data_IF_374863851838
#
_entry.id   IF_374863851838
#
_cell.length_a   1.000
_cell.length_b   1.000
_cell.length_c   1.000
_cell.angle_alpha   90.00
_cell.angle_beta   90.00
_cell.angle_gamma   90.00
#
_symmetry.space_group_name_H-M   'P 1'
#
loop_
_entity.id
_entity.type
_entity.pdbx_description
1 polymer ?
#
# COMPACT_ATOMS: atom_id res chain seq x y z
N UNK A 1 -18.86 13.90 -1.57
CA UNK A 1 -17.57 12.98 -2.06
C UNK A 1 -16.31 13.41 -0.74
N UNK A 2 -16.21 14.24 -0.30
CA UNK A 2 -15.58 14.75 0.74
C UNK A 2 -15.21 14.06 1.84
N UNK A 3 -16.66 14.22 2.63
CA UNK A 3 -16.92 13.20 4.17
C UNK A 3 -16.43 11.98 3.57
N UNK A 4 -16.67 11.05 2.71
CA UNK A 4 -16.82 10.08 2.18
C UNK A 4 -15.53 9.93 2.30
N UNK A 5 -15.18 10.15 1.16
CA UNK A 5 -13.33 9.88 1.41
C UNK A 5 -12.56 9.60 2.79
N UNK A 6 -12.95 10.87 3.56
CA UNK A 6 -12.36 11.29 4.83
C UNK A 6 -12.82 10.25 5.85
N UNK A 7 -14.18 9.66 5.65
CA UNK A 7 -14.53 8.58 6.29
C UNK A 7 -13.86 6.97 5.80
N UNK A 8 -13.29 6.65 5.06
CA UNK A 8 -12.80 6.07 4.25
C UNK A 8 -11.22 5.94 5.21
N UNK A 9 -10.79 6.97 4.38
CA UNK A 9 -9.65 6.93 5.22
C UNK A 9 -9.12 7.04 7.06
N UNK A 10 -10.59 7.57 7.35
CA UNK A 10 -10.51 7.43 8.91
C UNK A 10 -10.39 5.89 9.33
N UNK A 11 -11.63 4.97 8.82
CA UNK A 11 -11.72 3.90 9.12
C UNK A 11 -9.96 3.12 8.35
N UNK A 12 -9.52 2.81 7.60
CA UNK A 12 -8.21 2.41 7.54
C UNK A 12 -7.24 3.25 8.53
N UNK A 13 -7.19 4.35 8.98
CA UNK A 13 -6.37 4.73 10.05
C UNK A 13 -7.01 4.50 11.63
N UNK A 14 -7.94 4.00 12.07
CA UNK A 14 -8.62 3.15 12.78
C UNK A 14 -8.29 1.68 12.76
N UNK A 15 -8.70 0.99 11.94
CA UNK A 15 -8.26 -0.38 11.52
C UNK A 15 -6.49 -0.61 11.95
N UNK A 16 -5.35 0.50 11.54
CA UNK A 16 -4.52 0.31 11.75
C UNK A 16 -4.17 0.86 12.87
N UNK A 17 -4.46 1.79 13.62
CA UNK A 17 -4.45 2.16 15.02
C UNK A 17 -4.78 1.08 16.12
N UNK A 18 -5.74 0.29 15.70
CA UNK A 18 -6.83 -1.32 16.42
C UNK A 18 -5.25 -1.78 16.27
N UNK A 19 -4.59 -2.44 14.99
CA UNK A 19 -3.79 -2.82 15.01
C UNK A 19 -2.46 -3.05 15.68
N UNK A 20 -2.15 -1.92 16.19
CA UNK A 20 -0.91 -0.72 16.78
C UNK A 20 -1.21 -1.30 18.23
N UNK A 21 -2.39 -0.93 18.83
CA UNK A 21 -2.66 -0.87 20.22
C UNK A 21 -2.94 -2.80 20.58
N UNK A 22 -3.32 -3.51 19.76
CA UNK A 22 -4.07 -4.53 20.55
C UNK A 22 -2.63 -5.77 19.95
N UNK A 23 -1.63 -5.53 19.29
CA UNK A 23 -1.05 -6.43 18.70
C UNK A 23 0.85 -6.14 18.34
N UNK A 24 1.11 -4.81 18.54
CA UNK A 24 2.04 -4.26 18.46
C UNK A 24 2.62 -3.11 19.09
N UNK A 25 1.96 -2.81 20.04
CA UNK A 25 1.64 -1.83 21.35
C UNK A 25 3.25 -1.35 21.76
N UNK A 26 3.83 0.03 21.04
CA UNK A 26 5.20 -0.06 21.56
C UNK A 26 5.61 0.30 22.45
N UNK A 27 4.38 0.78 23.13
CA UNK A 27 4.64 1.24 24.71
C UNK A 27 4.41 0.19 26.11
N UNK A 28 4.56 -1.34 25.39
CA UNK A 28 4.06 -1.99 26.31
C UNK A 28 6.22 -1.84 27.01
N UNK A 29 5.56 -2.22 28.55
CA UNK A 29 6.53 -1.90 29.42
C UNK A 29 7.63 -3.18 29.42
N UNK A 30 8.87 -3.44 29.63
CA UNK A 30 9.42 -4.95 29.51
C UNK A 30 10.13 -4.50 30.81
N UNK A 31 9.71 -5.87 31.70
CA UNK A 31 10.20 -6.03 32.89
C UNK A 31 10.80 -7.18 33.95
N UNK A 32 12.26 -7.13 33.87
CA UNK A 32 13.28 -5.97 34.03
C UNK A 32 13.37 -5.16 32.40
N UNK A 33 13.27 -4.11 32.79
CA UNK A 33 13.91 -3.14 31.72
C UNK A 33 15.19 -3.92 31.30
N UNK A 34 15.41 -4.43 29.99
CA UNK A 34 17.15 -4.37 29.91
C UNK A 34 18.39 -3.11 30.07
N UNK A 35 19.51 -3.50 30.19
CA UNK A 35 20.36 -2.62 30.25
C UNK A 35 20.70 -1.98 28.71
N UNK A 36 20.45 -2.87 27.35
CA UNK A 36 20.59 -2.29 26.04
C UNK A 36 19.48 -2.74 25.45
N UNK A 37 19.59 -2.02 25.11
CA UNK A 37 17.97 -2.09 23.62
C UNK A 37 18.39 -3.26 22.84
N UNK A 38 17.08 -4.45 22.30
CA UNK A 38 17.29 -4.95 21.14
C UNK A 38 17.55 -4.09 19.82
N UNK A 39 18.87 -3.85 19.28
CA UNK A 39 19.44 -3.06 18.51
C UNK A 39 18.79 -3.88 16.96
N UNK A 40 18.84 -3.32 16.11
CA UNK A 40 19.13 -3.93 14.48
C UNK A 40 20.57 -5.17 14.53
N UNK A 41 20.45 -6.21 13.92
CA UNK A 41 21.44 -6.75 13.39
C UNK A 41 22.67 -5.37 13.05
N UNK A 42 23.84 -5.34 13.23
CA UNK A 42 25.03 -4.22 12.75
C UNK A 42 24.96 -4.44 11.38
N UNK A 43 25.07 -5.40 10.58
CA UNK A 43 24.98 -5.31 8.72
C UNK A 43 23.33 -4.53 8.43
N UNK A 44 22.58 -4.47 9.35
CA UNK A 44 21.38 -3.07 9.23
C UNK A 44 21.88 -2.12 9.15
N UNK A 45 22.45 -1.30 10.48
CA UNK A 45 23.10 -0.08 10.86
C UNK A 45 23.18 0.59 9.84
N UNK A 46 22.94 0.72 8.85
CA UNK A 46 23.34 1.38 7.46
C UNK A 46 22.23 2.80 7.16
N UNK A 47 22.55 3.86 6.58
CA UNK A 47 21.99 4.71 5.89
C UNK A 47 20.96 4.64 5.03
N UNK A 48 21.18 3.72 4.23
CA UNK A 48 20.32 2.77 2.88
C UNK A 48 19.14 2.08 3.75
N UNK A 49 19.42 1.52 4.46
CA UNK A 49 18.22 0.97 5.34
C UNK A 49 17.55 2.01 6.06
N UNK A 50 18.28 3.03 6.60
CA UNK A 50 17.38 4.40 6.99
C UNK A 50 16.07 5.21 6.19
N UNK A 51 16.53 5.39 4.88
CA UNK A 51 16.12 6.13 3.93
C UNK A 51 15.03 5.26 3.20
N UNK A 52 15.15 4.02 3.05
CA UNK A 52 14.27 3.20 1.79
C UNK A 52 12.93 2.97 2.17
N UNK A 53 13.11 2.60 3.95
CA UNK A 53 11.39 1.79 4.49
C UNK A 53 10.64 3.18 4.25
N UNK A 54 10.81 4.32 4.74
CA UNK A 54 10.19 5.50 4.89
C UNK A 54 9.66 5.91 3.41
N UNK A 55 10.44 5.72 2.86
CA UNK A 55 10.00 6.06 1.19
C UNK A 55 8.49 5.26 0.61
N UNK A 56 9.28 3.54 1.22
CA UNK A 56 8.47 2.50 0.51
C UNK A 56 7.16 2.67 1.38
N UNK A 57 6.98 3.18 2.60
CA UNK A 57 5.85 3.85 4.00
C UNK A 57 4.90 4.49 3.10
N UNK A 58 5.99 5.71 2.30
CA UNK A 58 5.27 6.92 2.06
C UNK A 58 4.33 6.35 0.44
N UNK A 59 5.24 5.52 0.07
CA UNK A 59 4.38 4.67 -1.58
C UNK A 59 3.17 4.47 -0.95
N UNK A 60 3.06 3.47 0.13
CA UNK A 60 1.77 2.51 0.14
C UNK A 60 1.13 2.80 0.93
N UNK A 61 1.31 4.02 1.90
CA UNK A 61 -0.06 4.70 2.74
C UNK A 61 -0.56 5.85 1.72
N UNK A 62 0.53 6.58 0.33
CA UNK A 62 -0.14 7.46 -0.33
C UNK A 62 -0.86 7.10 -1.30
N UNK A 63 -0.93 5.78 -1.82
CA UNK A 63 -2.04 4.71 -2.47
C UNK A 63 -3.45 4.65 -1.34
N UNK A 64 -3.56 4.79 -0.15
CA UNK A 64 -4.47 4.63 0.96
C UNK A 64 -5.59 5.81 -0.08
N UNK A 65 -4.93 6.69 -0.11
CA UNK A 65 -5.76 8.03 -0.69
C UNK A 65 -6.53 7.78 -1.77
N UNK A 66 -6.09 7.17 -2.71
CA UNK A 66 -6.71 6.84 -3.90
C UNK A 66 -7.50 5.70 -3.76
N UNK A 67 -7.35 5.12 -2.72
CA UNK A 67 -8.27 4.09 -2.69
C UNK A 67 -9.72 4.62 -1.73
N UNK A 68 -9.40 5.55 -0.99
CA UNK A 68 -10.25 6.54 -0.18
C UNK A 68 -11.61 7.00 -1.48
N UNK A 69 -10.36 7.24 -1.94
CA UNK A 69 -11.33 7.93 -3.32
C UNK A 69 -12.28 7.21 -3.78
N UNK A 70 -11.46 6.01 -4.34
CA UNK A 70 -12.75 4.88 -5.03
C UNK A 70 -13.74 4.64 -4.40
N UNK A 71 -13.13 4.22 -3.37
CA UNK A 71 -15.10 3.54 -2.62
C UNK A 71 -15.52 4.72 -2.10
N UNK A 72 -15.03 5.90 -1.68
CA UNK A 72 -16.01 7.05 -1.70
C UNK A 72 -17.09 7.52 -2.84
N UNK A 73 -16.13 7.23 -4.22
CA UNK A 73 -17.18 7.09 -5.14
C UNK A 73 -17.54 6.18 -5.81
N UNK A 74 -17.55 4.97 -5.44
CA UNK A 74 -18.34 3.59 -5.46
C UNK A 74 -19.51 4.20 -4.77
N UNK A 75 -19.61 4.08 -3.32
CA UNK A 75 -20.69 4.52 -2.46
C UNK A 75 -21.41 5.83 -2.92
N UNK A 76 -20.94 6.54 -3.49
CA UNK A 76 -21.54 8.42 -4.34
C UNK A 76 -22.61 7.74 -5.38
N UNK A 77 -21.70 7.01 -6.55
CA UNK A 77 -22.27 6.11 -7.63
C UNK A 77 -21.92 7.31 -8.65
N UNK A 78 -20.39 8.52 -8.51
CA UNK A 78 -20.39 9.53 -9.42
C UNK A 78 -19.30 9.40 -10.16
N UNK A 79 -18.81 9.18 -10.74
CA UNK A 79 -17.14 9.15 -11.16
C UNK A 79 -17.27 9.79 -12.43
N UNK A 80 -16.54 10.86 -12.58
CA UNK A 80 -16.29 11.63 -13.60
C UNK A 80 -14.80 12.06 -14.06
N UNK A 81 -14.54 12.54 -14.72
CA UNK A 81 -13.29 13.58 -15.22
C UNK A 81 -12.65 14.28 -13.84
N UNK A 82 -13.40 14.62 -13.42
CA UNK A 82 -12.74 15.85 -12.09
C UNK A 82 -12.22 15.04 -10.86
N UNK A 83 -12.92 13.55 -11.06
CA UNK A 83 -12.33 12.64 -10.21
C UNK A 83 -11.08 12.55 -10.32
N UNK A 84 -11.06 11.84 -11.95
CA UNK A 84 -9.45 11.47 -12.18
C UNK A 84 -8.83 12.37 -11.97
N UNK A 85 -9.02 13.71 -12.45
CA UNK A 85 -7.81 15.27 -11.62
C UNK A 85 -7.59 15.33 -10.13
N UNK A 86 -8.48 14.64 -9.96
CA UNK A 86 -8.08 14.21 -7.92
C UNK A 86 -7.30 13.34 -7.89
N UNK A 87 -7.27 12.44 -8.05
CA UNK A 87 -6.41 11.37 -7.46
C UNK A 87 -4.79 11.36 -8.14
N UNK A 88 -4.87 11.93 -9.44
CA UNK A 88 -3.94 11.58 -10.28
C UNK A 88 -2.55 12.34 -9.64
N UNK A 89 -2.57 13.90 -9.23
CA UNK A 89 -1.72 14.17 -8.07
C UNK A 89 -1.07 12.96 -6.65
N UNK A 90 -1.97 12.20 -6.34
CA UNK A 90 -2.10 11.89 -5.35
C UNK A 90 -1.40 10.45 -5.66
N UNK A 91 -1.87 10.01 -6.98
CA UNK A 91 -1.07 8.55 -7.36
C UNK A 91 0.20 8.96 -7.68
N UNK A 92 0.27 9.67 -8.33
CA UNK A 92 1.66 10.35 -8.57
C UNK A 92 3.45 10.40 -7.67
N UNK A 93 2.29 11.04 -6.59
CA UNK A 93 3.18 11.14 -5.36
C UNK A 93 3.57 9.85 -4.29
N UNK A 94 2.62 9.12 -4.31
CA UNK A 94 2.72 7.63 -4.09
C UNK A 94 3.79 6.91 -4.87
N UNK A 95 3.24 6.77 -5.98
CA UNK A 95 4.60 6.34 -7.43
C UNK A 95 5.81 6.86 -7.48
N UNK A 96 6.03 7.56 -6.80
CA UNK A 96 7.45 8.73 -6.73
C UNK A 96 8.19 7.87 -5.67
N UNK A 97 7.15 8.51 -4.38
CA UNK A 97 8.03 7.47 -3.15
C UNK A 97 8.07 6.55 -3.39
N UNK A 98 7.19 5.59 -4.00
CA UNK A 98 7.64 3.79 -3.89
C UNK A 98 8.46 3.41 -4.72
N UNK A 99 8.73 4.27 -6.17
CA UNK A 99 9.95 4.38 -7.04
C UNK A 99 11.33 4.13 -6.35
N UNK A 100 10.84 5.43 -5.70
CA UNK A 100 12.24 5.50 -4.70
C UNK A 100 13.22 5.19 -3.49
N UNK A 101 11.45 3.90 -2.59
CA UNK A 101 11.85 3.67 -2.14
C UNK A 101 12.60 2.47 -2.52
N UNK A 102 12.10 1.45 -3.72
CA UNK A 102 12.31 0.36 -4.45
C UNK A 102 14.00 0.69 -5.13
N UNK A 103 14.01 1.61 -5.63
CA UNK A 103 15.54 2.16 -6.07
C UNK A 103 16.61 2.59 -5.33
N UNK A 104 15.96 2.87 -3.83
CA UNK A 104 17.44 2.95 -2.73
C UNK A 104 17.68 1.62 -2.04
N UNK A 105 16.63 0.52 -2.15
CA UNK A 105 16.54 -0.43 -1.53
C UNK A 105 17.36 -1.42 -2.14
N UNK A 106 17.21 -1.40 -3.72
CA UNK A 106 17.75 -2.42 -4.36
C UNK A 106 19.08 -1.82 -4.55
N UNK A 107 19.61 -0.51 -4.01
CA UNK A 107 21.35 -0.11 -4.36
C UNK A 107 21.70 -0.43 -2.71
N UNK A 108 21.25 -0.07 -2.14
CA UNK A 108 21.64 -0.60 -0.65
C UNK A 108 21.65 -1.80 -0.36
N UNK A 109 20.73 -3.02 -0.96
CA UNK A 109 20.76 -4.44 -0.52
C UNK A 109 22.16 -5.12 -2.08
N UNK A 110 22.32 -4.28 -3.03
CA UNK A 110 23.34 -4.52 -3.72
C UNK A 110 24.98 -4.42 -2.94
N UNK A 111 24.80 -3.52 -2.49
CA UNK A 111 26.52 -2.98 -1.88
C UNK A 111 26.48 -3.70 -0.40
N UNK A 112 25.70 -3.88 0.50
CA UNK A 112 26.06 -4.63 2.00
C UNK A 112 25.40 -6.01 1.68
N UNK A 113 24.74 -6.53 1.16
CA UNK A 113 24.42 -7.52 0.89
C UNK A 113 25.10 -8.95 0.02
N UNK A 114 25.33 -7.86 -1.31
CA UNK A 114 26.43 -8.53 -2.40
C UNK A 114 25.28 -9.58 -3.13
N UNK A 115 24.03 -9.25 -3.24
CA UNK A 115 23.21 -9.80 -3.61
C UNK A 115 22.44 -10.78 -5.06
N UNK A 116 24.36 -11.17 -5.60
CA UNK A 116 24.41 -11.45 -7.07
C UNK A 116 23.80 -9.89 -7.89
N UNK A 117 23.87 -9.28 -8.23
CA UNK A 117 23.09 -7.88 -9.16
C UNK A 117 22.26 -7.33 -8.11
N UNK A 118 21.67 -6.25 -8.99
CA UNK A 118 20.72 -5.19 -8.44
C UNK A 118 19.10 -5.50 -7.90
N UNK A 119 18.80 -7.38 -8.37
CA UNK A 119 17.48 -7.27 -8.49
C UNK A 119 17.75 -8.95 -8.01
N UNK A 120 17.40 -9.56 -6.89
CA UNK A 120 17.50 -10.72 -6.27
C UNK A 120 15.99 -10.69 -5.85
N UNK A 121 15.42 -12.09 -6.31
CA UNK A 121 14.12 -12.45 -6.40
C UNK A 121 13.51 -12.45 -4.64
N UNK A 122 14.26 -11.10 -3.87
CA UNK A 122 13.09 -11.81 -2.13
C UNK A 122 11.67 -11.58 -2.05
N UNK A 123 10.92 -11.94 -1.40
CA UNK A 123 9.47 -12.13 -1.37
C UNK A 123 8.95 -10.58 -0.84
N UNK A 124 9.83 -9.70 -0.32
CA UNK A 124 9.06 -9.04 0.25
C UNK A 124 9.73 -7.61 -0.96
N UNK A 125 10.73 -7.59 -1.41
CA UNK A 125 11.00 -6.73 -2.62
C UNK A 125 9.94 -7.14 -3.92
N UNK A 126 9.37 -8.46 -3.97
CA UNK A 126 8.46 -8.46 -4.76
C UNK A 126 7.04 -7.87 -4.56
N UNK A 127 6.90 -8.10 -3.35
CA UNK A 127 5.64 -7.54 -2.72
C UNK A 127 5.43 -6.00 -2.83
N UNK A 128 6.55 -5.29 -3.02
CA UNK A 128 7.15 -3.84 -3.12
C UNK A 128 6.79 -3.54 -5.05
N UNK A 129 6.76 -4.52 -5.34
CA UNK A 129 6.77 -4.28 -7.11
C UNK A 129 5.67 -4.64 -7.67
N UNK A 130 4.77 -5.28 -6.96
CA UNK A 130 3.36 -5.31 -7.36
C UNK A 130 2.18 -4.41 -7.28
N UNK A 131 2.75 -3.17 -6.42
CA UNK A 131 1.69 -2.12 -6.26
C UNK A 131 2.56 -0.71 -7.18
N UNK A 132 3.76 -0.90 -7.57
CA UNK A 132 4.47 -0.59 -8.59
C UNK A 132 3.63 -0.38 -9.77
N UNK A 133 4.10 -1.90 -10.02
CA UNK A 133 3.39 -2.22 -11.40
C UNK A 133 1.81 -1.49 -11.51
N UNK A 134 0.82 -1.94 -10.65
CA UNK A 134 -1.05 -1.65 -10.53
C UNK A 134 -0.87 0.09 -10.56
N UNK A 135 0.27 0.62 -9.59
CA UNK A 135 0.37 2.15 -9.75
C UNK A 135 0.58 2.72 -11.03
N UNK A 136 1.60 2.21 -11.52
CA UNK A 136 1.83 2.82 -12.74
C UNK A 136 0.84 2.41 -13.95
N UNK A 137 0.06 1.21 -13.95
CA UNK A 137 -1.18 1.20 -15.13
C UNK A 137 -2.20 2.32 -14.50
N UNK A 138 -2.16 2.50 -12.99
CA UNK A 138 -3.44 3.32 -12.42
C UNK A 138 -3.10 4.82 -13.12
N UNK A 139 -1.24 5.33 -13.08
CA UNK A 139 -0.95 6.62 -13.31
C UNK A 139 -1.87 6.63 -14.83
N UNK A 140 -1.54 5.90 -15.86
CA UNK A 140 -1.66 6.02 -16.98
C UNK A 140 -2.80 6.25 -17.13
N UNK A 141 -3.81 4.89 -16.31
CA UNK A 141 -5.38 4.99 -16.64
C UNK A 141 -6.11 6.27 -16.64
N UNK A 142 -5.58 6.80 -15.05
CA UNK A 142 -6.14 8.33 -14.82
C UNK A 142 -5.83 9.50 -15.52
N UNK A 143 -4.78 9.52 -16.23
CA UNK A 143 -4.75 10.35 -17.07
C UNK A 143 -5.53 10.31 -18.78
N UNK A 144 -5.79 8.98 -18.81
CA UNK A 144 -6.82 9.01 -20.07
C UNK A 144 -8.56 9.12 -19.57
N UNK A 145 -8.40 8.99 -18.28
CA UNK A 145 -10.49 8.88 -17.41
C UNK A 145 -10.39 10.35 -17.86
N UNK A 146 -9.03 11.19 -16.87
CA UNK A 146 -9.44 13.54 -17.21
C UNK A 146 -9.45 13.27 -18.61
N UNK A 147 -8.95 13.10 -19.56
CA UNK A 147 -8.55 13.38 -20.60
C UNK A 147 -9.27 13.02 -22.13
N UNK A 148 -10.22 11.94 -21.72
CA UNK A 148 -11.47 11.80 -22.63
C UNK A 148 -12.48 10.72 -21.80
N UNK A 149 -12.38 10.80 -20.74
CA UNK A 149 -13.77 10.50 -19.44
C UNK A 149 -13.77 8.89 -19.49
N UNK A 150 -12.78 8.04 -20.65
CA UNK A 150 -12.65 6.37 -20.89
C UNK A 150 -12.08 6.23 -19.83
N UNK A 151 -11.95 4.66 -19.95
CA UNK A 151 -11.57 3.52 -18.77
C UNK A 151 -11.29 3.86 -17.56
N UNK A 152 -12.86 4.61 -17.23
CA UNK A 152 -13.54 4.84 -15.74
C UNK A 152 -13.73 3.38 -15.06
N UNK A 153 -14.05 2.37 -14.79
CA UNK A 153 -14.26 0.99 -14.76
C UNK A 153 -12.76 0.58 -14.27
N UNK A 154 -11.93 1.01 -14.95
CA UNK A 154 -10.82 0.46 -14.98
C UNK A 154 -9.76 1.17 -14.41
N UNK A 155 -9.92 2.70 -14.12
CA UNK A 155 -9.23 3.27 -13.44
C UNK A 155 -9.13 3.24 -11.78
N UNK A 156 -10.86 2.99 -11.41
CA UNK A 156 -11.33 2.75 -10.03
C UNK A 156 -10.56 1.38 -9.82
N UNK A 157 -10.68 0.32 -10.61
CA UNK A 157 -10.33 -1.46 -10.19
C UNK A 157 -9.17 -1.22 -9.89
N UNK A 158 -7.73 -0.36 -11.01
CA UNK A 158 -6.66 -0.12 -10.76
C UNK A 158 -6.15 0.73 -9.41
N UNK A 159 -6.73 1.42 -9.05
CA UNK A 159 -7.19 2.48 -7.57
C UNK A 159 -7.39 1.54 -6.31
N UNK A 160 -8.10 0.78 -6.58
CA UNK A 160 -8.60 -0.43 -5.51
C UNK A 160 -7.21 -1.56 -5.47
N UNK A 161 -6.99 -1.69 -6.51
CA UNK A 161 -6.32 -3.07 -6.71
C UNK A 161 -4.92 -2.55 -6.32
N UNK A 162 -4.65 -1.23 -6.42
CA UNK A 162 -2.70 -0.69 -6.22
C UNK A 162 -2.82 -1.01 -4.49
N UNK A 163 -4.01 -0.11 -4.25
CA UNK A 163 -3.74 0.03 -2.27
C UNK A 163 -4.19 -1.76 -1.95
N UNK A 164 -4.77 -2.32 -2.55
CA UNK A 164 -5.08 -3.80 -1.86
C UNK A 164 -3.49 -4.64 -1.94
N UNK A 165 -2.96 -4.45 -2.98
CA UNK A 165 -1.30 -5.19 -2.84
C UNK A 165 -0.34 -4.62 -2.58
N UNK A 166 -0.37 -3.11 -2.33
CA UNK A 166 0.49 -2.50 -0.95
C UNK A 166 -0.22 -3.35 0.60
N UNK A 167 -1.61 -3.41 0.76
CA UNK A 167 -2.20 -4.31 1.95
C UNK A 167 -1.59 -5.76 2.16
N UNK A 168 -1.76 -6.03 0.77
CA UNK A 168 -1.33 -7.57 0.87
C UNK A 168 0.62 -7.89 1.12
N UNK A 169 0.86 -6.92 0.83
CA UNK A 169 2.92 -6.64 0.89
C UNK A 169 3.24 -6.51 2.24
N UNK A 170 2.38 -6.12 3.28
CA UNK A 170 2.07 -5.51 4.63
C UNK A 170 1.89 -7.27 4.93
N UNK A 171 0.42 -7.66 5.16
CA UNK A 171 0.53 -8.88 5.16
C UNK A 171 1.64 -10.00 5.32
N UNK A 172 2.50 -10.11 4.11
CA UNK A 172 3.39 -11.05 3.66
C UNK A 172 4.77 -10.98 4.60
N UNK A 173 5.11 -9.40 5.00
CA UNK A 173 6.03 -9.31 5.40
C UNK A 173 5.77 -9.52 7.51
N UNK A 174 4.36 -8.96 7.38
CA UNK A 174 4.47 -9.65 8.86
C UNK A 174 4.08 -10.74 9.59
N UNK A 175 3.32 -11.54 8.86
CA UNK A 175 2.71 -12.68 8.83
C UNK A 175 3.30 -14.13 9.26
N UNK A 176 4.64 -13.92 8.97
CA UNK A 176 5.55 -14.89 9.24
C UNK A 176 4.92 -16.37 7.56
N UNK A 177 4.52 -16.10 7.23
CA UNK A 177 4.05 -16.87 5.65
C UNK A 177 5.16 -17.15 4.95
N UNK A 178 6.30 -16.23 4.86
CA UNK A 178 7.12 -16.58 3.74
C UNK A 178 8.54 -16.37 4.27
N UNK A 179 9.94 -16.68 4.01
CA UNK A 179 10.85 -16.57 4.65
C UNK A 179 11.52 -15.54 3.71
N UNK A 180 12.03 -14.12 4.42
CA UNK A 180 12.77 -13.54 4.12
C UNK A 180 13.10 -12.57 5.21
N UNK A 181 15.03 -12.09 4.77
CA UNK A 181 15.92 -11.23 4.98
C UNK A 181 14.74 -9.86 6.19
N UNK A 182 13.68 -9.59 5.03
CA UNK A 182 13.29 -8.12 5.51
C UNK A 182 12.55 -8.21 6.51
N UNK A 183 11.88 -9.85 6.92
CA UNK A 183 10.95 -9.92 7.51
C UNK A 183 10.96 -10.20 9.08
N UNK A 184 10.79 -8.55 9.91
CA UNK A 184 11.13 -8.03 11.18
C UNK A 184 9.86 -8.40 11.63
N UNK A 185 9.72 -8.95 13.19
CA UNK A 185 8.60 -9.21 14.05
C UNK A 185 7.65 -9.64 13.51
N UNK A 186 8.11 -11.46 13.37
CA UNK A 186 6.73 -11.72 12.77
C UNK A 186 6.45 -12.92 13.90
N UNK A 187 4.61 -12.08 14.06
CA UNK A 187 4.03 -12.85 15.49
C UNK A 187 2.53 -13.84 14.66
N UNK A 188 2.56 -14.53 14.85
CA UNK A 188 0.91 -14.93 13.65
C UNK A 188 -0.13 -14.50 14.61
N UNK A 189 -0.24 -13.81 15.71
CA UNK A 189 -1.60 -12.89 15.97
C UNK A 189 -1.58 -11.61 14.86
N UNK A 190 -0.45 -10.77 14.91
CA UNK A 190 -0.02 -9.92 13.86
C UNK A 190 -0.75 -10.07 12.91
N UNK A 191 -0.07 -10.93 11.90
CA UNK A 191 -0.64 -11.94 10.71
C UNK A 191 -1.93 -12.09 10.33
N UNK A 192 -2.33 -12.70 11.29
CA UNK A 192 -4.31 -12.82 11.68
C UNK A 192 -5.02 -11.30 11.55
N UNK A 193 -4.34 -10.30 12.56
CA UNK A 193 -4.49 -9.43 12.66
C UNK A 193 -5.29 -8.68 11.37
N UNK A 194 -3.41 -8.20 10.55
CA UNK A 194 -3.32 -8.26 8.91
C UNK A 194 -4.59 -8.80 8.29
N UNK A 195 -4.67 -9.84 8.66
CA UNK A 195 -5.46 -10.70 7.23
C UNK A 195 -6.88 -10.57 7.50
N UNK A 196 -7.67 -9.65 8.64
CA UNK A 196 -8.73 -9.35 8.85
C UNK A 196 -9.01 -8.09 8.45
N UNK A 197 -8.00 -6.99 8.19
CA UNK A 197 -7.64 -5.92 8.05
C UNK A 197 -7.84 -5.96 6.38
N UNK A 198 -6.99 -6.84 5.69
CA UNK A 198 -7.53 -7.35 4.25
C UNK A 198 -8.61 -7.72 3.60
N UNK A 199 -9.24 -8.87 4.69
CA UNK A 199 -10.26 -9.33 4.08
C UNK A 199 -11.93 -8.27 4.30
N UNK A 200 -11.63 -7.29 5.27
CA UNK A 200 -12.59 -6.42 5.05
C UNK A 200 -12.18 -4.95 4.32
N UNK A 201 -11.09 -4.68 3.86
CA UNK A 201 -11.01 -3.64 3.07
C UNK A 201 -10.88 -3.81 1.39
N UNK A 202 -9.73 -5.20 1.03
CA UNK A 202 -9.65 -5.59 -0.35
C UNK A 202 -11.75 -5.84 -0.10
N UNK A 203 -11.60 -7.64 0.45
CA UNK A 203 -12.72 -7.49 0.50
C UNK A 203 -14.39 -6.62 0.06
N UNK A 204 -14.21 -6.25 1.11
CA UNK A 204 -15.49 -4.91 1.24
C UNK A 204 -15.13 -4.33 -0.55
N UNK A 205 -14.28 -3.54 -0.44
CA UNK A 205 -14.11 -2.59 -1.94
C UNK A 205 -14.24 -3.69 -3.04
N UNK A 206 -14.09 -4.72 -3.45
CA UNK A 206 -13.98 -5.35 -4.67
C UNK A 206 -15.68 -5.65 -4.59
N UNK A 207 -16.16 -6.13 -3.03
CA UNK A 207 -17.61 -6.49 -3.43
C UNK A 207 -18.78 -5.21 -3.45
N UNK A 208 -17.92 -4.08 -3.00
CA UNK A 208 -19.07 -2.88 -3.86
C UNK A 208 -18.67 -2.81 -4.89
N UNK A 209 -17.17 -3.16 -5.72
CA UNK A 209 -16.99 -2.51 -6.85
C UNK A 209 -18.11 -3.88 -7.98
N UNK A 210 -17.74 -4.89 -7.38
CA UNK A 210 -18.78 -5.72 -8.34
C UNK A 210 -20.56 -5.29 -8.38
N UNK A 211 -21.09 -4.71 -7.17
CA UNK A 211 -22.02 -4.64 -7.26
C UNK A 211 -22.33 -3.06 -7.82
N UNK A 212 -21.57 -2.15 -8.28
CA UNK A 212 -21.53 -1.08 -8.48
C UNK A 212 -21.29 -1.02 -9.51
N UNK A 213 -20.29 -1.75 -10.12
CA UNK A 213 -19.72 -1.54 -11.96
C UNK A 213 -20.67 -1.25 -12.75
N UNK A 214 -22.08 -2.19 -12.67
CA UNK A 214 -22.50 -2.09 -13.66
C UNK A 214 -23.61 -0.93 -13.96
N UNK A 215 -23.53 0.30 -12.60
CA UNK A 215 -24.09 1.21 -12.73
C UNK A 215 -23.71 2.37 -13.39
N UNK A 216 -21.94 2.24 -13.29
CA UNK A 216 -21.63 3.05 -13.64
C UNK A 216 -21.42 3.09 -15.41
N UNK A 217 -21.76 4.45 -16.04
CA UNK A 217 -21.85 4.88 -17.49
C UNK A 217 -20.21 4.31 -17.89
N UNK A 218 -20.48 3.62 -18.70
CA UNK A 218 -19.09 3.60 -19.51
C UNK A 218 -18.84 4.30 -20.33
N UNK A 219 -17.78 5.52 -20.09
CA UNK A 219 -17.51 6.76 -21.00
C UNK A 219 -17.20 6.25 -22.37
N UNK A 220 -17.09 7.69 -23.13
CA UNK A 220 -16.90 7.20 -24.73
C UNK A 220 -15.70 6.07 -25.14
N UNK A 221 -16.53 5.75 -26.08
CA UNK A 221 -15.62 4.48 -26.77
C UNK A 221 -14.40 5.11 -27.61
N UNK A 222 -13.43 4.58 -27.40
CA UNK A 222 -12.09 5.45 -27.98
C UNK A 222 -12.08 6.08 -29.05
#
# INVERSE_FOLDING_TARGET
>A
LRANVLAVQGAIGCAFFLFILATSNPFIRLNPAPIEGRDLNPILQDLGLAIHPPLLYLGYVGFSICFSFSVAALIEGRIDASWARWVRPWTLVAWMFLTGGIAMGSYWAYYELGWGGFWFWDPVENASFMPWLAGTALLHSAIVMEKRSALKIWTLLLAILTFSLSLLGTFLVRSGVLTSVHAFATDPARGVFILCILTLFIGGSLALFALRASRLTAGGLF
#
